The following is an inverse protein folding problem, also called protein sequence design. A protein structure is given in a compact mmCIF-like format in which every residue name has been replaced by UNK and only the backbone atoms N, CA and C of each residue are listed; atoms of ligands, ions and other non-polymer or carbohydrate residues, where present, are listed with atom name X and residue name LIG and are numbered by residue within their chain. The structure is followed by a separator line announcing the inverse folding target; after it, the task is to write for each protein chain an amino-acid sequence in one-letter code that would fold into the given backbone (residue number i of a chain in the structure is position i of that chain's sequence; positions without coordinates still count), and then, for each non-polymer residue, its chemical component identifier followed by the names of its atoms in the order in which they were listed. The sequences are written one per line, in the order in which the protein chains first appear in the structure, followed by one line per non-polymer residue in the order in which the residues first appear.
data_IF_515992081770
#
_entry.id   IF_515992081770
#
_cell.length_a   1.000
_cell.length_b   1.000
_cell.length_c   1.000
_cell.angle_alpha   90.00
_cell.angle_beta   90.00
_cell.angle_gamma   90.00
#
_symmetry.space_group_name_H-M   'P 1'
#
loop_
_entity.id
_entity.type
_entity.pdbx_description
1 polymer ?
#
# COMPACT_ATOMS: atom_id res chain seq x y z
N UNK A 1 -6.52 17.50 0.88
CA UNK A 1 -6.25 16.56 0.58
C UNK A 1 -5.37 16.72 -0.79
N UNK A 2 -5.82 17.65 -1.91
CA UNK A 2 -5.56 17.30 -3.32
C UNK A 2 -4.27 17.58 -3.48
N UNK A 3 -3.92 16.83 -4.38
CA UNK A 3 -2.51 16.73 -4.95
C UNK A 3 -1.64 15.65 -4.21
N UNK A 4 -1.84 14.96 -3.34
CA UNK A 4 -1.21 14.58 -2.08
C UNK A 4 -0.35 13.06 -3.06
N UNK A 5 0.39 12.94 -2.49
CA UNK A 5 0.86 11.49 -2.73
C UNK A 5 1.52 10.43 -1.75
N UNK A 6 0.98 9.56 -1.92
CA UNK A 6 0.84 8.56 -0.52
C UNK A 6 1.13 7.32 -0.98
N UNK A 7 2.32 7.29 -0.16
CA UNK A 7 2.67 5.59 -0.13
C UNK A 7 2.19 4.85 1.11
N UNK A 8 0.95 3.20 0.67
CA UNK A 8 0.67 2.48 1.48
C UNK A 8 1.45 1.70 1.80
N UNK A 9 1.71 1.02 2.78
CA UNK A 9 2.73 0.54 2.91
C UNK A 9 2.49 -1.30 4.01
N UNK A 10 2.70 -2.22 3.48
CA UNK A 10 2.41 -3.85 4.18
C UNK A 10 1.31 -4.17 4.06
N UNK A 11 0.40 -5.02 5.10
CA UNK A 11 -0.91 -5.81 4.63
C UNK A 11 -2.04 -4.83 3.87
N UNK A 12 -1.69 -5.00 2.68
CA UNK A 12 -2.74 -4.45 1.86
C UNK A 12 -4.27 -5.27 1.57
N UNK A 13 -3.68 -6.61 1.51
CA UNK A 13 -4.53 -7.55 1.41
C UNK A 13 -6.03 -7.53 2.58
N UNK A 14 -5.27 -8.05 3.65
CA UNK A 14 -6.53 -8.13 4.65
C UNK A 14 -6.54 -6.80 5.65
N UNK A 15 -5.25 -5.76 5.21
CA UNK A 15 -5.56 -4.34 6.32
C UNK A 15 -6.83 -3.70 5.71
N UNK A 16 -8.50 -4.33 6.88
CA UNK A 16 -9.21 -3.24 6.93
C UNK A 16 -9.18 -1.67 7.10
N UNK A 17 -8.11 -1.17 7.80
CA UNK A 17 -8.07 0.43 7.93
C UNK A 17 -7.26 1.01 6.55
N UNK A 18 -6.24 0.51 5.81
CA UNK A 18 -6.08 0.80 4.55
C UNK A 18 -7.23 0.58 3.76
N UNK A 19 -7.23 -0.12 3.64
CA UNK A 19 -9.28 -0.67 2.56
C UNK A 19 -9.80 0.81 3.19
N UNK A 20 -10.51 0.86 4.29
CA UNK A 20 -11.07 2.12 4.65
C UNK A 20 -10.29 3.68 4.22
N UNK A 21 -9.07 3.76 3.66
CA UNK A 21 -8.36 4.77 4.04
C UNK A 21 -8.50 5.15 2.42
N UNK A 22 -8.17 3.83 1.59
CA UNK A 22 -8.66 3.97 -0.12
C UNK A 22 -9.69 4.18 -0.77
N UNK A 23 -10.75 4.25 0.57
CA UNK A 23 -11.99 4.22 -0.16
C UNK A 23 -12.31 5.69 0.22
N UNK A 24 -11.85 6.63 0.89
CA UNK A 24 -11.91 7.77 1.47
C UNK A 24 -11.00 8.79 0.49
N UNK A 25 -9.90 8.21 -0.12
CA UNK A 25 -8.74 8.51 -1.10
C UNK A 25 -9.42 9.08 -2.27
N UNK A 26 -10.44 7.84 -2.85
CA UNK A 26 -11.28 8.14 -3.94
C UNK A 26 -11.83 9.43 -3.88
N UNK A 27 -12.55 10.16 -2.86
CA UNK A 27 -13.24 11.48 -2.99
C UNK A 27 -12.58 12.94 -3.28
N UNK A 28 -11.00 12.38 -3.44
CA UNK A 28 -9.91 13.71 -3.37
C UNK A 28 -9.37 13.68 -4.54
N UNK A 29 -9.20 15.30 -5.65
CA UNK A 29 -8.74 15.15 -6.63
C UNK A 29 -7.16 15.24 -6.59
N UNK A 30 -6.57 14.70 -7.89
CA UNK A 30 -5.31 14.87 -8.40
C UNK A 30 -4.56 13.74 -7.00
N UNK A 31 -5.24 12.93 -6.14
CA UNK A 31 -3.92 12.04 -5.52
C UNK A 31 -3.71 11.17 -6.15
N UNK A 32 -2.38 10.81 -5.53
CA UNK A 32 -1.49 10.17 -5.96
C UNK A 32 -0.90 8.55 -5.20
N UNK A 33 -1.41 7.50 -5.49
CA UNK A 33 -0.91 6.28 -4.32
C UNK A 33 -0.22 5.33 -4.75
N UNK A 34 0.89 5.31 -3.94
CA UNK A 34 1.49 4.15 -3.98
C UNK A 34 1.75 2.50 -3.32
N UNK A 35 1.29 1.64 -3.56
CA UNK A 35 0.74 0.26 -2.99
C UNK A 35 2.20 -0.24 -3.24
N UNK A 36 2.43 -0.51 -2.10
CA UNK A 36 4.07 -0.98 -1.01
C UNK A 36 3.57 -2.31 -0.22
N UNK A 37 3.28 -3.05 -1.00
CA UNK A 37 3.01 -4.33 -0.28
C UNK A 37 4.24 -5.77 -1.57
N UNK A 38 4.33 -7.33 -0.27
CA UNK A 38 4.93 -8.02 -0.84
C UNK A 38 3.66 -8.73 -1.45
N UNK A 39 4.12 -9.84 -2.80
CA UNK A 39 2.81 -9.98 -3.40
C UNK A 39 1.93 -11.02 -3.19
N UNK A 40 1.97 -11.84 -1.67
CA UNK A 40 1.21 -12.42 -1.02
C UNK A 40 0.40 -11.11 -0.41
N UNK A 41 0.45 -9.81 -0.18
CA UNK A 41 -0.45 -9.18 0.76
C UNK A 41 -0.89 -8.05 -0.52
N UNK A 42 -0.53 -8.16 -1.52
CA UNK A 42 -1.16 -6.79 -2.50
C UNK A 42 -2.65 -6.65 -2.15
N UNK A 43 -2.92 -5.72 -2.68
CA UNK A 43 -4.55 -5.10 -2.52
C UNK A 43 -5.36 -5.95 -3.55
N UNK A 44 -6.40 -6.31 -2.95
CA UNK A 44 -7.68 -6.86 -3.99
C UNK A 44 -7.98 -6.08 -5.18
N UNK A 45 -8.14 -7.00 -6.70
CA UNK A 45 -8.01 -6.34 -7.71
C UNK A 45 -9.64 -5.60 -7.77
N UNK A 46 -10.43 -6.08 -6.91
CA UNK A 46 -11.27 -4.75 -6.46
C UNK A 46 -11.34 -3.82 -6.46
N UNK A 47 -10.67 -3.67 -5.32
CA UNK A 47 -9.89 -1.92 -4.92
C UNK A 47 -9.32 -1.27 -5.93
N UNK A 48 -8.15 -2.15 -6.79
CA UNK A 48 -8.04 -1.64 -8.31
C UNK A 48 -8.87 -0.81 -8.82
N UNK A 49 -9.79 -1.88 -8.69
CA UNK A 49 -10.75 -1.69 -10.10
C UNK A 49 -11.17 -0.48 -9.49
N UNK A 50 -11.95 -0.29 -8.59
CA UNK A 50 -12.77 0.57 -7.67
C UNK A 50 -11.89 2.26 -8.17
N UNK A 51 -10.50 2.08 -7.95
CA UNK A 51 -9.98 3.19 -7.94
C UNK A 51 -9.48 3.68 -9.53
N UNK A 52 -9.19 2.70 -10.51
CA UNK A 52 -9.45 3.26 -11.79
C UNK A 52 -10.28 3.78 -12.37
N UNK A 53 -11.59 3.26 -11.00
CA UNK A 53 -12.87 4.53 -11.53
C UNK A 53 -12.45 6.05 -11.14
N UNK A 54 -11.97 6.17 -10.90
CA UNK A 54 -11.48 7.74 -10.31
C UNK A 54 -10.12 8.32 -10.58
N UNK A 55 -10.16 9.46 -10.71
CA UNK A 55 -9.05 10.17 -11.24
C UNK A 55 -7.49 9.82 -10.81
N UNK A 56 -7.40 8.73 -9.50
CA UNK A 56 -6.44 8.80 -8.54
C UNK A 56 -5.24 8.12 -9.36
N UNK A 57 -3.87 8.29 -9.40
CA UNK A 57 -3.04 7.57 -10.16
C UNK A 57 -2.16 6.43 -9.25
N UNK A 58 -2.33 5.28 -9.48
CA UNK A 58 -1.93 4.13 -9.04
C UNK A 58 -0.45 3.94 -9.29
N UNK A 59 0.42 3.64 -8.42
CA UNK A 59 1.17 2.23 -9.37
C UNK A 59 1.81 1.65 -7.70
N UNK A 60 2.07 0.28 -8.02
CA UNK A 60 2.58 -1.12 -6.82
C UNK A 60 4.28 -1.10 -7.11
N UNK A 61 4.63 -1.28 -6.12
CA UNK A 61 5.66 -1.85 -5.71
C UNK A 61 6.37 -2.51 -4.48
N UNK A 62 7.14 -4.07 -5.07
CA UNK A 62 7.83 -4.47 -3.61
C UNK A 62 8.61 -3.68 -2.63
N UNK A 63 9.67 -2.30 -3.59
CA UNK A 63 10.67 -1.54 -2.78
C UNK A 63 10.34 -0.54 -2.19
N UNK A 64 10.10 -0.50 -0.99
CA UNK A 64 10.09 0.06 0.36
C UNK A 64 10.41 1.47 -0.05
N UNK A 65 12.18 1.67 -0.45
CA UNK A 65 12.84 2.68 -0.67
C UNK A 65 12.71 3.57 -1.69
N UNK A 66 11.97 2.94 -2.66
CA UNK A 66 12.16 3.76 -3.86
C UNK A 66 10.24 3.97 -3.55
N UNK A 67 9.47 2.80 -3.53
CA UNK A 67 8.05 3.12 -2.89
C UNK A 67 7.77 5.05 -2.62
N UNK A 68 8.56 4.84 -1.11
CA UNK A 68 8.00 6.41 -0.04
C UNK A 68 9.19 7.22 -0.85
N UNK A 69 10.16 7.45 -1.26
CA UNK A 69 11.08 8.68 -1.60
C UNK A 69 10.21 9.60 -2.33
N UNK A 70 9.64 9.18 -2.73
CA UNK A 70 8.58 10.66 -3.55
C UNK A 70 6.93 10.51 -3.10
N UNK A 71 6.52 9.93 -1.78
CA UNK A 71 5.44 9.97 -0.79
C UNK A 71 5.19 11.26 0.05
N UNK A 72 4.28 12.09 0.24
CA UNK A 72 4.15 13.20 0.59
C UNK A 72 3.69 12.58 2.40
N UNK A 73 3.12 11.64 2.34
CA UNK A 73 2.47 10.68 3.34
C UNK A 73 2.94 9.23 3.20
N UNK A 74 3.68 8.62 3.86
CA UNK A 74 3.86 7.58 4.48
C UNK A 74 2.88 6.87 5.55
N UNK A 75 2.18 5.84 4.95
CA UNK A 75 1.11 5.36 5.89
C UNK A 75 1.78 3.76 5.72
N UNK A 76 1.64 3.10 7.22
CA UNK A 76 2.54 2.07 7.24
C UNK A 76 1.27 1.07 7.79
N UNK A 77 0.83 -0.18 7.61
CA UNK A 77 0.24 -1.18 8.22
C UNK A 77 0.86 -1.97 8.45
N UNK A 78 0.45 -3.23 9.10
CA UNK A 78 1.28 -4.15 10.68
C UNK A 78 1.44 -5.20 9.39
N UNK A 79 2.53 -5.70 9.42
CA UNK A 79 2.79 -6.99 8.52
C UNK A 79 2.85 -8.38 9.62
N UNK A 80 1.69 -9.13 9.38
CA UNK A 80 1.72 -10.40 10.24
C UNK A 80 2.16 -11.43 9.70
N UNK A 81 3.41 -12.19 10.26
CA UNK A 81 3.83 -13.53 9.43
C UNK A 81 2.87 -14.61 9.17
N UNK A 82 2.23 -14.96 10.10
CA UNK A 82 0.57 -15.76 10.03
C UNK A 82 -0.06 -15.21 9.01
N UNK A 83 0.32 -14.59 7.59
CA UNK A 83 -0.60 -14.41 7.01
C UNK A 83 -0.02 -14.82 5.23
N UNK A 84 1.54 -14.97 5.67
CA UNK A 84 2.38 -15.61 4.96
C UNK A 84 1.83 -17.28 4.30
N UNK A 85 1.61 -17.66 3.23
CA UNK A 85 2.02 -19.25 2.93
C UNK A 85 3.51 -19.59 3.53
N UNK A 86 4.17 -18.68 3.45
CA UNK A 86 6.09 -19.16 3.63
C UNK A 86 6.82 -18.51 4.66
N UNK A 87 6.79 -18.88 5.53
CA UNK A 87 7.55 -17.88 6.44
C UNK A 87 8.50 -17.31 6.25
N UNK A 88 9.51 -17.96 5.39
CA UNK A 88 10.76 -17.21 4.76
C UNK A 88 10.47 -16.35 4.23
N UNK A 89 9.53 -15.91 3.65
CA UNK A 89 9.38 -14.54 2.41
C UNK A 89 8.87 -13.55 4.26
N UNK A 90 7.95 -14.38 4.54
CA UNK A 90 7.60 -13.23 5.78
C UNK A 90 8.74 -12.56 6.61
N UNK A 91 9.89 -13.22 6.94
CA UNK A 91 11.44 -12.42 7.37
C UNK A 91 11.91 -11.89 6.42
N UNK A 92 11.76 -11.52 5.02
CA UNK A 92 12.86 -10.86 4.43
C UNK A 92 11.79 -9.55 4.50
N UNK A 93 10.56 -9.63 4.50
CA UNK A 93 10.10 -8.62 4.40
C UNK A 93 9.59 -7.84 5.71
N UNK A 94 10.10 -8.61 6.60
CA UNK A 94 9.87 -7.84 8.22
C UNK A 94 10.95 -6.86 8.40
N UNK A 95 12.51 -7.43 7.61
CA UNK A 95 13.68 -6.71 8.04
C UNK A 95 13.67 -5.80 6.75
N UNK A 96 13.02 -5.51 5.66
CA UNK A 96 12.54 -4.61 4.49
C UNK A 96 11.78 -3.51 4.66
N UNK A 97 10.76 -3.45 5.73
CA UNK A 97 10.00 -2.75 5.90
C UNK A 97 10.06 -2.00 7.64
N UNK A 98 11.15 -2.09 8.09
CA UNK A 98 11.61 -1.49 9.24
C UNK A 98 12.22 -0.24 8.84
N UNK A 99 11.87 1.17 8.87
CA UNK A 99 12.21 2.09 8.51
C UNK A 99 13.14 2.37 9.94
N UNK A 100 14.78 2.90 9.33
CA UNK A 100 15.72 3.11 10.47
C UNK A 100 15.58 4.43 10.52
#
# INVERSE_FOLDING_TARGET
MDGLRIALVGDLKFGRAAHSLIKALCLYKDVSINLISPEELRLPDSYLTLLAKTGVKITQSENLEEGIAEGDIIYMTRIQEERFKNKSHAKKYKGLFKLK
#
